data_IF_033552718595
#
_entry.id   IF_033552718595
#
_cell.length_a   1.000
_cell.length_b   1.000
_cell.length_c   1.000
_cell.angle_alpha   90.00
_cell.angle_beta   90.00
_cell.angle_gamma   90.00
#
_symmetry.space_group_name_H-M   'P 1'
#
loop_
_entity.id
_entity.type
_entity.pdbx_description
1 polymer ?
#
# COMPACT_ATOMS: atom_id res chain seq x y z
N UNK A 1 -45.92 -3.60 5.11
CA UNK A 1 -44.95 -3.71 4.45
C UNK A 1 -44.20 -2.66 4.83
N UNK A 2 -43.14 -2.28 5.58
CA UNK A 2 -42.82 -0.91 6.29
C UNK A 2 -41.64 -0.45 5.35
N UNK A 3 -41.47 0.67 4.25
CA UNK A 3 -40.33 0.59 3.35
C UNK A 3 -39.11 1.95 4.20
N UNK A 4 -37.91 0.86 4.85
CA UNK A 4 -37.32 1.21 5.53
C UNK A 4 -36.44 2.62 4.66
N UNK A 5 -36.59 3.87 5.40
CA UNK A 5 -36.01 4.98 4.43
C UNK A 5 -34.54 4.63 4.39
N UNK A 6 -34.08 5.17 3.15
CA UNK A 6 -32.67 4.64 2.78
C UNK A 6 -32.01 6.11 3.08
N UNK A 7 -31.10 5.96 4.75
CA UNK A 7 -30.26 7.14 5.00
C UNK A 7 -29.20 7.66 4.01
N UNK A 8 -29.41 8.36 3.04
CA UNK A 8 -27.98 9.13 2.54
C UNK A 8 -26.80 9.04 3.51
N UNK A 9 -26.02 9.31 2.99
CA UNK A 9 -24.31 9.74 4.01
C UNK A 9 -24.36 11.44 4.32
N UNK A 10 -23.63 11.65 5.69
CA UNK A 10 -23.57 12.75 5.91
C UNK A 10 -22.32 13.01 6.26
N UNK A 11 -21.97 14.48 5.83
CA UNK A 11 -20.45 14.34 5.63
C UNK A 11 -19.66 14.80 7.70
N UNK A 12 -20.80 15.47 8.35
CA UNK A 12 -20.77 15.63 9.58
C UNK A 12 -20.25 14.16 9.95
N UNK A 13 -20.11 12.58 9.57
CA UNK A 13 -19.78 11.46 9.70
C UNK A 13 -18.23 11.32 10.05
N UNK A 14 -17.62 12.40 9.38
CA UNK A 14 -15.82 12.31 9.67
C UNK A 14 -15.46 12.34 10.49
N UNK A 15 -16.55 12.82 11.61
CA UNK A 15 -16.11 13.32 12.88
C UNK A 15 -16.06 11.64 13.83
N UNK A 16 -16.58 10.66 13.11
CA UNK A 16 -16.67 9.29 13.17
C UNK A 16 -15.39 8.36 12.88
N UNK A 17 -14.61 9.04 11.75
CA UNK A 17 -13.81 8.23 11.02
C UNK A 17 -14.22 7.66 9.82
N UNK A 18 -15.68 7.99 8.94
CA UNK A 18 -16.02 7.73 7.83
C UNK A 18 -16.25 8.02 6.72
N UNK A 19 -16.41 8.15 5.60
CA UNK A 19 -16.61 8.53 4.28
C UNK A 19 -17.72 7.81 3.88
N UNK A 20 -18.21 8.39 2.57
CA UNK A 20 -18.85 7.41 1.68
C UNK A 20 -18.16 6.87 0.60
N UNK A 21 -18.54 5.78 0.36
CA UNK A 21 -18.32 4.66 -1.22
C UNK A 21 -19.68 4.18 -1.42
N UNK A 22 -19.74 4.42 -3.04
CA UNK A 22 -20.68 3.92 -3.98
C UNK A 22 -20.31 2.66 -4.29
N UNK A 23 -21.47 1.71 -4.04
CA UNK A 23 -20.94 0.02 -4.10
C UNK A 23 -22.32 -0.61 -5.09
N UNK A 24 -22.36 -0.58 -6.13
CA UNK A 24 -24.07 -1.47 -6.83
C UNK A 24 -24.85 -0.01 -6.89
N UNK A 25 -24.74 1.26 -6.61
CA UNK A 25 -25.42 2.45 -6.95
C UNK A 25 -26.08 2.64 -5.21
N UNK A 26 -25.11 2.07 -4.21
CA UNK A 26 -25.57 2.58 -2.89
C UNK A 26 -24.87 3.16 -2.26
N UNK A 27 -24.69 4.21 -1.34
CA UNK A 27 -23.62 4.70 -0.66
C UNK A 27 -23.49 3.88 0.26
N UNK A 28 -22.37 3.47 0.96
CA UNK A 28 -22.32 2.59 2.09
C UNK A 28 -20.83 3.36 3.14
N UNK A 29 -21.33 3.25 4.28
CA UNK A 29 -19.98 3.97 5.06
C UNK A 29 -19.05 3.17 4.52
N UNK A 30 -17.74 3.85 5.12
CA UNK A 30 -16.64 3.20 4.84
C UNK A 30 -15.61 3.90 5.67
N UNK A 31 -14.97 3.22 6.76
CA UNK A 31 -13.92 3.64 7.77
C UNK A 31 -12.47 4.22 7.11
N UNK A 32 -12.31 5.38 7.46
CA UNK A 32 -10.99 6.05 6.89
C UNK A 32 -9.70 5.22 7.46
N UNK A 33 -9.65 4.71 8.92
CA UNK A 33 -8.43 4.04 9.44
C UNK A 33 -8.17 2.45 8.32
N UNK A 34 -9.17 1.33 9.03
CA UNK A 34 -9.43 0.06 8.17
C UNK A 34 -9.67 -0.07 6.86
N UNK A 35 -10.15 1.19 6.28
CA UNK A 35 -10.75 1.00 5.09
C UNK A 35 -11.99 -0.23 4.64
N UNK A 36 -12.45 -0.76 5.91
CA UNK A 36 -13.85 -1.19 6.42
C UNK A 36 -15.09 -0.67 5.80
N UNK A 37 -15.64 -1.20 4.76
CA UNK A 37 -17.18 -0.68 4.30
C UNK A 37 -18.11 -1.78 5.71
N UNK A 38 -18.97 -1.11 5.72
CA UNK A 38 -19.89 -1.33 6.33
C UNK A 38 -21.45 -1.45 5.53
N UNK A 39 -22.67 -2.10 6.30
CA UNK A 39 -23.42 -2.41 5.57
C UNK A 39 -24.89 -1.16 5.43
N UNK A 40 -25.54 -0.92 4.78
CA UNK A 40 -26.55 0.44 4.86
C UNK A 40 -27.26 0.64 6.07
N UNK A 41 -27.45 -0.59 6.83
CA UNK A 41 -28.11 -0.28 8.15
C UNK A 41 -27.12 0.02 9.09
N UNK A 42 -25.75 0.21 8.83
CA UNK A 42 -24.87 0.49 9.56
C UNK A 42 -24.46 2.18 9.56
N UNK A 43 -25.10 2.72 8.75
CA UNK A 43 -25.24 4.10 8.39
C UNK A 43 -25.70 5.06 9.57
N UNK A 44 -26.22 4.38 10.88
CA UNK A 44 -26.37 5.36 11.82
C UNK A 44 -24.96 5.61 12.82
N UNK A 45 -25.17 7.24 13.53
CA UNK A 45 -24.31 7.93 14.03
C UNK A 45 -23.46 6.46 15.07
N UNK A 46 -24.35 5.46 15.83
CA UNK A 46 -24.37 4.45 16.97
C UNK A 46 -23.84 3.47 16.35
N UNK A 47 -23.76 3.23 15.24
CA UNK A 47 -23.03 1.84 14.78
C UNK A 47 -21.50 2.43 14.12
N UNK A 48 -20.74 3.72 13.80
CA UNK A 48 -20.17 4.31 13.02
C UNK A 48 -19.51 4.35 14.90
N UNK A 49 -19.63 5.15 15.69
CA UNK A 49 -18.87 4.83 16.74
C UNK A 49 -18.83 3.80 17.25
N UNK A 50 -19.94 3.01 17.81
CA UNK A 50 -19.40 1.58 17.89
C UNK A 50 -18.14 1.04 17.45
N UNK A 51 -17.64 1.37 16.12
CA UNK A 51 -16.88 0.72 15.01
C UNK A 51 -15.69 1.26 15.29
N UNK A 52 -15.43 2.86 15.53
CA UNK A 52 -14.33 3.37 15.60
C UNK A 52 -14.02 2.89 17.51
N UNK A 53 -14.51 2.91 18.74
CA UNK A 53 -14.09 2.30 19.95
C UNK A 53 -13.61 0.99 20.20
N UNK A 54 -14.52 0.27 19.16
CA UNK A 54 -14.23 -1.33 19.30
C UNK A 54 -13.05 -1.85 18.35
N UNK A 55 -12.97 -1.27 17.19
CA UNK A 55 -11.95 -1.60 16.41
C UNK A 55 -10.46 -0.40 16.23
N UNK A 56 -10.90 0.60 16.58
CA UNK A 56 -9.92 1.47 16.80
C UNK A 56 -9.99 2.57 18.07
N UNK A 57 -9.87 1.78 19.43
CA UNK A 57 -9.77 2.48 20.74
C UNK A 57 -8.96 3.34 20.59
N UNK A 58 -7.55 3.34 20.25
CA UNK A 58 -6.40 4.49 20.62
C UNK A 58 -6.99 5.87 19.58
N UNK A 59 -7.80 5.91 19.12
CA UNK A 59 -7.90 6.93 17.70
C UNK A 59 -9.04 7.20 17.82
N UNK A 60 -9.96 6.68 19.33
CA UNK A 60 -11.60 7.48 19.01
C UNK A 60 -11.15 8.64 19.64
N UNK A 61 -10.45 9.38 20.45
CA UNK A 61 -9.91 10.15 20.55
C UNK A 61 -9.38 11.73 20.04
N UNK A 62 -9.30 11.19 18.70
CA UNK A 62 -8.61 12.07 17.60
C UNK A 62 -9.79 13.23 17.18
N UNK A 63 -8.87 14.17 16.57
CA UNK A 63 -10.14 15.42 16.38
C UNK A 63 -10.13 15.11 14.65
N UNK A 64 -11.41 15.94 14.75
CA UNK A 64 -11.92 16.12 12.56
C UNK A 64 -10.89 16.15 11.74
N UNK A 65 -9.70 17.25 12.30
CA UNK A 65 -9.26 17.41 11.48
C UNK A 65 -7.79 15.63 11.11
N UNK A 66 -7.44 15.48 11.98
CA UNK A 66 -6.33 14.07 11.77
C UNK A 66 -7.55 13.27 10.72
N UNK A 67 -8.83 13.31 10.97
CA UNK A 67 -9.94 11.90 10.45
C UNK A 67 -9.55 12.31 8.36
N UNK A 68 -10.08 13.97 8.75
CA UNK A 68 -9.98 14.64 7.27
C UNK A 68 -8.79 14.50 6.56
N UNK A 69 -7.53 14.31 7.18
CA UNK A 69 -6.06 13.91 6.44
C UNK A 69 -6.15 12.37 5.93
N UNK A 70 -6.33 11.57 6.82
CA UNK A 70 -7.34 10.13 6.41
C UNK A 70 -7.74 9.94 5.04
N UNK A 71 -8.62 10.79 5.26
CA UNK A 71 -10.09 10.82 3.88
C UNK A 71 -9.30 10.86 2.67
N UNK A 72 -7.91 12.12 3.01
CA UNK A 72 -7.71 11.98 1.87
C UNK A 72 -6.73 11.35 0.90
N UNK A 73 -6.29 10.33 2.02
CA UNK A 73 -5.37 8.99 1.48
C UNK A 73 -6.49 8.12 1.15
N UNK A 74 -7.81 7.61 1.73
CA UNK A 74 -8.54 6.84 1.11
C UNK A 74 -9.15 7.13 0.03
N UNK A 75 -9.27 8.47 -0.46
CA UNK A 75 -10.05 9.41 -1.65
C UNK A 75 -9.37 9.12 -2.51
N UNK A 76 -7.72 9.54 -2.46
CA UNK A 76 -6.38 9.25 -3.63
C UNK A 76 -6.53 7.46 -3.69
N UNK A 77 -6.85 5.94 -2.82
CA UNK A 77 -6.90 5.11 -2.85
C UNK A 77 -8.07 4.70 -4.13
N UNK A 78 -8.96 5.79 -3.90
CA UNK A 78 -10.60 5.61 -4.20
C UNK A 78 -10.16 6.16 -6.00
N UNK A 79 -9.12 6.69 -6.48
CA UNK A 79 -9.47 7.73 -7.37
C UNK A 79 -8.00 7.06 -8.31
N UNK A 80 -8.51 6.37 -9.17
CA UNK A 80 -7.46 6.02 -10.24
C UNK A 80 -6.96 7.89 -11.20
N UNK A 81 -5.54 7.29 -12.23
CA UNK A 81 -5.61 8.57 -12.86
C UNK A 81 -6.08 8.90 -14.00
N UNK A 82 -7.63 8.53 -13.78
CA UNK A 82 -8.90 9.42 -14.71
C UNK A 82 -9.72 9.71 -13.97
N UNK A 83 -9.76 9.66 -12.56
CA UNK A 83 -10.10 10.61 -11.82
C UNK A 83 -11.38 9.75 -11.39
N UNK A 84 -11.65 8.13 -11.70
CA UNK A 84 -12.40 7.90 -11.56
C UNK A 84 -12.67 6.65 -9.94
N UNK A 85 -13.37 6.04 -9.40
CA UNK A 85 -13.60 5.73 -7.91
C UNK A 85 -13.52 3.98 -8.59
N UNK A 86 -12.10 3.93 -8.47
CA UNK A 86 -11.49 2.50 -8.53
C UNK A 86 -12.35 1.81 -6.56
N UNK A 87 -13.37 1.04 -6.97
CA UNK A 87 -13.46 0.29 -5.65
C UNK A 87 -12.70 -0.91 -5.00
N UNK A 88 -11.37 -0.79 -5.13
CA UNK A 88 -10.32 -1.91 -4.97
C UNK A 88 -10.81 -1.90 -3.32
N UNK A 89 -10.43 -3.48 -3.53
CA UNK A 89 -11.02 -4.61 -2.03
C UNK A 89 -9.36 -3.79 -1.73
N UNK A 90 -9.40 -4.10 -0.10
CA UNK A 90 -8.38 -3.78 0.61
C UNK A 90 -7.26 -4.90 0.51
N UNK A 91 -7.63 -5.99 0.02
CA UNK A 91 -6.40 -7.34 -0.61
C UNK A 91 -6.27 -6.89 -1.98
N UNK A 92 -7.30 -6.61 -2.71
CA UNK A 92 -6.68 -6.32 -4.08
C UNK A 92 -5.75 -5.08 -3.81
N UNK A 93 -5.69 -3.61 -3.25
CA UNK A 93 -4.79 -2.73 -2.98
C UNK A 93 -3.32 -3.35 -2.34
N UNK A 94 -3.70 -4.39 -1.28
CA UNK A 94 -2.50 -5.08 -0.66
C UNK A 94 -1.67 -5.87 -1.65
N UNK A 95 -2.60 -6.78 -2.22
CA UNK A 95 -1.75 -7.30 -3.44
C UNK A 95 -1.17 -6.62 -4.39
N UNK A 96 -1.32 -5.44 -5.09
CA UNK A 96 -0.33 -4.80 -5.53
C UNK A 96 0.69 -4.34 -5.66
N UNK A 97 0.38 -3.85 -3.88
CA UNK A 97 2.16 -3.48 -3.22
C UNK A 97 3.05 -4.35 -3.36
N UNK A 98 1.93 -5.77 -2.70
CA UNK A 98 3.20 -7.18 -2.90
C UNK A 98 4.08 -7.13 -4.39
N UNK A 99 3.05 -7.24 -5.25
CA UNK A 99 3.93 -7.46 -6.77
C UNK A 99 4.77 -5.85 -7.08
N UNK A 100 4.64 -5.08 -6.38
CA UNK A 100 5.47 -3.49 -6.69
C UNK A 100 7.35 -3.66 -6.10
N UNK A 101 6.30 -4.64 -4.70
CA UNK A 101 7.62 -4.98 -3.67
C UNK A 101 8.82 -6.01 -4.16
N UNK A 102 8.17 -6.88 -4.76
CA UNK A 102 8.92 -8.22 -5.38
C UNK A 102 9.55 -7.38 -6.77
N UNK A 103 8.85 -6.60 -7.35
CA UNK A 103 9.23 -6.53 -8.58
C UNK A 103 10.61 -5.54 -8.26
N UNK A 104 10.53 -4.25 -7.24
CA UNK A 104 11.69 -3.39 -6.64
C UNK A 104 13.04 -4.22 -6.26
N UNK A 105 12.36 -5.41 -5.42
CA UNK A 105 13.60 -6.09 -4.61
C UNK A 105 14.43 -6.64 -5.83
N UNK A 106 13.80 -7.54 -6.79
CA UNK A 106 14.14 -8.50 -8.19
C UNK A 106 14.76 -7.05 -9.10
N UNK A 107 14.83 -6.09 -8.57
CA UNK A 107 15.36 -4.66 -9.76
C UNK A 107 14.81 -4.78 -11.30
N UNK A 108 13.59 -5.37 -11.39
CA UNK A 108 12.52 -5.47 -12.52
C UNK A 108 12.29 -4.54 -12.93
N UNK A 109 11.91 -4.24 -14.71
CA UNK A 109 11.09 -2.67 -15.25
C UNK A 109 10.02 -2.98 -14.52
N UNK A 110 9.05 -1.99 -13.91
CA UNK A 110 7.72 -2.23 -13.89
C UNK A 110 6.62 -2.22 -14.83
N UNK A 111 7.07 -2.41 -15.71
CA UNK A 111 6.62 -2.81 -16.83
C UNK A 111 6.15 -4.35 -16.90
N UNK A 112 7.02 -5.03 -16.41
CA UNK A 112 6.79 -6.25 -16.29
C UNK A 112 5.29 -7.04 -15.26
N UNK A 113 4.98 -6.26 -14.81
CA UNK A 113 3.79 -6.46 -14.02
C UNK A 113 2.70 -6.71 -15.29
N UNK A 114 2.27 -6.18 -15.90
CA UNK A 114 1.50 -5.07 -16.80
C UNK A 114 1.34 -6.80 -18.00
N UNK A 115 2.83 -6.71 -18.59
CA UNK A 115 3.43 -7.38 -19.53
C UNK A 115 3.66 -8.91 -19.49
N UNK A 116 3.49 -9.41 -18.27
CA UNK A 116 3.60 -10.82 -18.01
C UNK A 116 3.22 -11.17 -16.74
N UNK A 117 3.43 -11.13 -15.92
CA UNK A 117 2.87 -10.90 -14.41
C UNK A 117 1.22 -11.27 -14.37
N UNK A 118 0.32 -10.70 -14.83
CA UNK A 118 -1.06 -10.45 -15.01
C UNK A 118 -1.32 -11.25 -15.70
N UNK A 119 -0.97 -11.38 -16.79
CA UNK A 119 -1.53 -12.11 -17.88
C UNK A 119 -1.11 -13.65 -17.46
N UNK A 120 -0.03 -13.94 -16.81
CA UNK A 120 0.43 -15.71 -16.53
C UNK A 120 -0.38 -16.14 -15.23
N UNK A 121 -0.86 -14.78 -14.60
CA UNK A 121 -1.91 -15.17 -13.07
C UNK A 121 -2.85 -15.31 -13.61
N UNK A 122 -3.45 -14.74 -15.10
CA UNK A 122 -4.67 -15.35 -15.04
C UNK A 122 -4.99 -16.76 -15.94
N UNK A 123 -3.87 -16.63 -16.62
CA UNK A 123 -4.08 -18.13 -17.02
C UNK A 123 -4.26 -19.43 -16.14
N UNK A 124 -3.23 -19.12 -15.21
CA UNK A 124 -3.24 -20.22 -14.27
C UNK A 124 -4.40 -20.10 -13.48
N UNK A 125 -4.96 -19.06 -12.92
CA UNK A 125 -6.10 -18.95 -12.00
C UNK A 125 -7.65 -19.38 -13.36
N UNK A 126 -7.54 -19.13 -14.35
CA UNK A 126 -8.33 -19.43 -15.23
C UNK A 126 -8.62 -21.34 -15.47
N UNK A 127 -7.38 -21.76 -15.59
CA UNK A 127 -7.42 -23.24 -16.02
C UNK A 127 -7.57 -23.81 -14.82
N UNK A 128 -7.37 -23.35 -13.48
CA UNK A 128 -7.24 -23.83 -12.30
C UNK A 128 -8.71 -23.64 -11.30
N UNK A 129 -9.04 -22.37 -11.51
CA UNK A 129 -10.39 -21.84 -10.34
C UNK A 129 -11.27 -21.49 -11.74
N UNK A 130 -11.40 -21.73 -12.61
CA UNK A 130 -12.18 -21.05 -13.56
C UNK A 130 -12.13 -19.23 -13.80
N UNK A 131 -13.39 -18.76 -14.41
CA UNK A 131 -13.70 -17.59 -14.92
C UNK A 131 -14.10 -16.58 -13.66
N UNK A 132 -14.41 -17.25 -13.18
CA UNK A 132 -15.32 -16.10 -11.81
C UNK A 132 -14.04 -15.94 -10.91
N UNK A 133 -12.79 -16.36 -10.98
CA UNK A 133 -11.88 -16.15 -10.23
C UNK A 133 -11.16 -15.60 -10.72
N UNK A 134 -10.60 -15.62 -11.97
CA UNK A 134 -9.70 -15.06 -13.43
C UNK A 134 -10.48 -13.60 -13.11
N UNK A 135 -11.52 -13.22 -13.30
CA UNK A 135 -12.23 -12.27 -13.46
C UNK A 135 -12.26 -11.34 -12.05
N UNK A 136 -12.23 -11.44 -10.93
CA UNK A 136 -11.50 -11.20 -9.61
C UNK A 136 -9.94 -10.55 -9.82
N UNK A 137 -9.21 -11.62 -10.22
CA UNK A 137 -8.19 -11.17 -10.81
C UNK A 137 -7.74 -9.79 -11.50
N UNK A 138 -8.60 -9.80 -12.88
CA UNK A 138 -8.52 -9.00 -14.10
C UNK A 138 -8.27 -7.39 -13.50
N UNK A 139 -9.20 -7.81 -11.67
CA UNK A 139 -9.90 -6.23 -11.52
C UNK A 139 -8.51 -5.78 -10.26
N UNK A 140 -7.08 -6.23 -10.27
CA UNK A 140 -6.33 -5.60 -9.59
C UNK A 140 -5.44 -4.62 -10.26
N UNK A 141 -5.05 -3.72 -9.64
CA UNK A 141 -4.65 -2.47 -10.21
C UNK A 141 -2.73 -3.01 -9.99
N UNK A 142 -2.70 -3.54 -11.47
CA UNK A 142 -1.10 -4.18 -11.55
C UNK A 142 -0.69 -3.33 -13.18
N UNK A 143 -1.25 -1.95 -13.45
CA UNK A 143 -1.07 -1.21 -14.87
C UNK A 143 0.63 -1.11 -14.15
N UNK A 144 1.47 -0.73 -16.06
CA UNK A 144 2.27 0.09 -15.44
C UNK A 144 2.79 1.46 -14.65
N UNK A 145 1.75 1.87 -14.81
CA UNK A 145 1.52 3.31 -14.21
C UNK A 145 1.35 2.82 -12.85
N UNK A 146 0.25 2.51 -12.31
CA UNK A 146 0.29 2.02 -11.10
C UNK A 146 1.78 1.56 -10.37
N UNK A 147 1.57 0.34 -10.56
CA UNK A 147 3.10 -0.27 -10.22
C UNK A 147 4.42 0.50 -10.00
N UNK A 148 4.24 1.25 -10.89
CA UNK A 148 5.12 2.52 -11.01
C UNK A 148 5.09 3.29 -9.64
N UNK A 149 3.68 3.73 -9.75
CA UNK A 149 3.36 4.70 -8.46
C UNK A 149 3.59 4.27 -7.27
N UNK A 150 3.30 2.88 -6.98
CA UNK A 150 3.33 1.99 -6.06
C UNK A 150 5.04 2.04 -5.64
N UNK A 151 5.77 1.64 -6.38
CA UNK A 151 7.29 1.76 -5.79
C UNK A 151 7.77 3.02 -5.82
N UNK A 152 7.76 4.45 -6.32
CA UNK A 152 7.67 5.38 -5.51
C UNK A 152 7.25 5.50 -4.39
N UNK A 153 5.72 5.80 -3.92
CA UNK A 153 5.25 5.50 -2.84
C UNK A 153 5.98 4.87 -1.70
N UNK A 154 6.49 3.78 -1.85
CA UNK A 154 7.39 2.89 -0.90
C UNK A 154 8.92 3.81 -0.46
N UNK A 155 9.38 4.23 -2.02
CA UNK A 155 10.14 4.73 -1.57
C UNK A 155 10.18 6.17 -1.11
N UNK A 156 9.42 6.90 -0.94
CA UNK A 156 8.70 8.10 -0.16
C UNK A 156 8.67 7.45 1.07
N UNK A 157 8.02 6.96 1.45
CA UNK A 157 7.79 6.32 2.95
C UNK A 157 9.07 5.86 3.66
N UNK A 158 9.57 5.27 3.28
CA UNK A 158 11.17 4.68 3.43
C UNK A 158 11.84 6.04 3.65
N UNK A 159 11.74 7.30 2.80
CA UNK A 159 12.53 8.34 3.21
C UNK A 159 12.29 9.30 4.68
N UNK A 160 10.78 9.32 4.12
CA UNK A 160 10.20 10.03 5.78
C UNK A 160 10.12 9.40 6.84
N UNK A 161 10.41 7.90 6.95
CA UNK A 161 10.72 7.42 7.95
C UNK A 161 12.06 7.57 8.49
N UNK A 162 13.10 7.56 7.29
CA UNK A 162 14.31 7.81 7.63
C UNK A 162 14.81 8.99 8.24
N UNK A 163 14.25 10.40 7.57
CA UNK A 163 14.12 11.87 7.67
C UNK A 163 13.26 11.66 9.49
N UNK A 164 12.23 11.17 9.91
CA UNK A 164 11.54 11.15 11.47
C UNK A 164 12.70 10.35 12.12
N UNK A 165 13.33 9.41 11.77
CA UNK A 165 14.00 8.49 12.46
C UNK A 165 15.74 9.29 13.13
N UNK A 166 16.12 10.25 11.85
CA UNK A 166 17.51 10.89 11.75
C UNK A 166 17.09 12.16 12.40
N UNK A 167 16.40 12.99 12.45
CA UNK A 167 16.02 14.39 12.71
C UNK A 167 16.46 15.28 11.79
N UNK A 168 17.10 14.44 10.90
CA UNK A 168 17.00 15.15 9.56
C UNK A 168 16.28 15.90 8.83
N UNK A 169 16.12 17.00 7.93
CA UNK A 169 15.05 17.53 6.69
C UNK A 169 15.48 17.10 5.70
N UNK A 170 14.65 16.35 4.71
CA UNK A 170 13.94 16.15 3.65
C UNK A 170 15.08 16.85 2.64
N UNK A 171 15.48 18.40 3.16
CA UNK A 171 16.39 18.69 2.51
C UNK A 171 17.41 18.52 2.27
N UNK A 172 17.70 18.29 2.92
CA UNK A 172 19.83 17.80 3.28
C UNK A 172 19.99 16.72 2.45
N UNK A 173 19.09 15.64 1.85
CA UNK A 173 19.27 14.59 1.51
C UNK A 173 19.87 14.55 0.00
N UNK A 174 18.64 14.94 -0.75
CA UNK A 174 19.11 15.59 -2.12
C UNK A 174 20.60 16.04 -2.86
N UNK A 175 21.19 16.34 -2.08
CA UNK A 175 22.22 16.92 -1.93
C UNK A 175 23.51 16.61 -1.58
N UNK A 176 23.27 15.44 -0.68
CA UNK A 176 24.28 14.66 0.45
C UNK A 176 24.53 13.13 -0.30
N UNK A 177 23.65 12.88 -0.89
CA UNK A 177 23.07 10.89 -1.29
C UNK A 177 24.63 10.64 -2.48
N UNK A 178 25.47 11.31 -2.97
CA UNK A 178 26.35 11.35 -4.10
C UNK A 178 27.42 10.50 -3.13
N UNK A 179 27.53 10.34 -2.14
CA UNK A 179 28.77 9.89 -1.29
C UNK A 179 28.86 9.23 -0.03
N UNK A 180 28.62 7.95 0.32
CA UNK A 180 28.66 6.84 1.10
C UNK A 180 26.97 6.61 1.96
N UNK A 181 26.78 5.37 1.78
CA UNK A 181 25.55 4.78 2.20
C UNK A 181 26.29 3.42 3.47
N UNK A 182 25.33 3.91 4.27
CA UNK A 182 25.27 2.40 4.91
C UNK A 182 24.02 2.78 5.67
N UNK A 183 23.00 1.33 4.80
CA UNK A 183 21.79 1.39 5.23
C UNK A 183 21.06 -0.13 5.43
N UNK A 184 22.00 -0.58 6.29
CA UNK A 184 22.21 -2.31 6.48
C UNK A 184 22.06 -2.72 7.95
N UNK A 185 21.30 -1.68 8.96
CA UNK A 185 21.09 -2.09 10.45
C UNK A 185 19.08 -2.09 10.70
N UNK A 186 18.48 -1.98 9.95
CA UNK A 186 17.01 -1.61 10.06
C UNK A 186 16.28 -2.18 9.27
N UNK A 187 16.57 -3.03 8.15
CA UNK A 187 15.32 -3.98 7.64
C UNK A 187 14.84 -4.80 7.63
N UNK A 188 15.32 -5.50 8.77
CA UNK A 188 14.95 -6.77 9.58
C UNK A 188 14.07 -6.76 10.69
N UNK A 189 13.73 -5.78 11.10
CA UNK A 189 12.72 -5.54 12.66
C UNK A 189 11.70 -4.47 12.44
N UNK A 190 11.41 -3.79 11.62
CA UNK A 190 10.27 -2.49 11.52
C UNK A 190 9.29 -2.90 10.43
N UNK A 191 9.37 -3.67 9.28
CA UNK A 191 8.31 -3.94 8.53
C UNK A 191 7.58 -5.52 9.10
N UNK A 192 8.03 -6.07 10.08
CA UNK A 192 6.74 -7.00 10.73
C UNK A 192 6.11 -6.11 11.67
N UNK A 193 5.71 -4.86 12.14
CA UNK A 193 4.97 -3.90 13.46
C UNK A 193 3.81 -2.91 12.47
N UNK A 194 3.72 -2.74 11.34
CA UNK A 194 2.50 -1.93 11.14
C UNK A 194 1.49 -2.23 10.08
N UNK A 195 1.81 -3.46 9.08
CA UNK A 195 1.41 -4.08 8.05
C UNK A 195 0.49 -4.92 8.04
N UNK A 196 0.11 -5.72 9.42
CA UNK A 196 -0.29 -6.77 9.50
C UNK A 196 -1.64 -6.85 10.56
N UNK A 197 -2.21 -7.00 10.95
CA UNK A 197 -3.66 -7.33 11.94
C UNK A 197 -2.38 -8.07 13.15
N UNK A 198 -2.23 -8.14 14.14
CA UNK A 198 -1.60 -8.91 15.68
C UNK A 198 -2.74 -10.39 15.33
N UNK A 199 -2.22 -11.11 15.52
CA UNK A 199 -2.81 -12.78 15.30
C UNK A 199 -2.46 -13.28 14.22
N UNK A 200 -1.76 -13.24 13.03
CA UNK A 200 -1.97 -14.55 12.25
C UNK A 200 0.24 -14.91 11.67
N UNK A 201 0.34 -14.80 12.75
CA UNK A 201 2.49 -15.52 11.82
C UNK A 201 2.40 -16.77 12.78
N UNK A 202 2.35 -17.63 11.85
CA UNK A 202 3.06 -18.60 12.18
C UNK A 202 4.28 -18.67 11.30
N UNK A 203 5.85 -18.85 12.16
CA UNK A 203 6.89 -18.23 11.71
C UNK A 203 7.68 -18.88 9.81
N UNK A 204 8.35 -17.23 9.42
CA UNK A 204 9.01 -17.43 8.30
C UNK A 204 10.68 -17.30 9.05
N UNK A 205 10.51 -18.87 9.44
CA UNK A 205 12.80 -18.81 9.39
C UNK A 205 13.27 -18.19 8.27
N UNK A 206 14.08 -17.46 8.23
CA UNK A 206 14.94 -17.12 6.53
C UNK A 206 16.64 -17.63 7.19
N UNK A 207 17.15 -18.66 6.61
CA UNK A 207 18.05 -19.12 6.88
C UNK A 207 19.27 -18.18 6.59
N UNK A 208 20.36 -18.16 7.48
CA UNK A 208 21.47 -17.05 7.28
C UNK A 208 22.49 -17.40 6.26
N UNK A 209 22.60 -18.03 5.04
CA UNK A 209 22.90 -18.16 3.84
C UNK A 209 22.74 -17.17 3.06
N UNK A 210 21.36 -16.44 3.15
CA UNK A 210 21.07 -15.43 2.45
C UNK A 210 21.23 -14.26 2.64
N UNK A 211 21.51 -13.97 3.88
CA UNK A 211 22.24 -12.89 4.75
C UNK A 211 23.91 -12.48 4.28
N UNK A 212 24.34 -13.51 3.81
CA UNK A 212 25.79 -13.60 3.20
C UNK A 212 25.92 -12.96 1.65
N UNK A 213 25.22 -13.53 0.96
CA UNK A 213 24.56 -13.06 -0.76
C UNK A 213 24.15 -11.92 -0.95
N UNK A 214 23.32 -11.42 0.03
CA UNK A 214 22.72 -9.91 0.05
C UNK A 214 24.23 -9.00 0.27
N UNK A 215 24.84 -9.48 1.34
CA UNK A 215 26.20 -8.66 2.01
C UNK A 215 26.70 -9.15 0.16
N UNK A 216 27.30 -9.88 -0.33
CA UNK A 216 28.49 -9.68 -1.83
C UNK A 216 27.91 -9.50 -2.38
N UNK A 217 26.55 -9.43 -2.83
CA UNK A 217 25.45 -8.24 -3.86
C UNK A 217 25.81 -6.86 -3.83
N UNK A 218 25.66 -6.71 -2.11
CA UNK A 218 26.30 -5.28 -2.63
C UNK A 218 27.47 -4.84 -2.88
N UNK A 219 28.44 -5.44 -2.21
CA UNK A 219 30.02 -5.41 -2.61
C UNK A 219 29.99 -5.31 -4.11
N UNK A 220 29.42 -6.32 -5.08
CA UNK A 220 29.60 -6.40 -6.52
C UNK A 220 28.94 -5.53 -7.45
N UNK A 221 27.69 -4.68 -6.67
CA UNK A 221 26.77 -3.61 -7.09
C UNK A 221 28.09 -2.16 -7.06
N UNK A 222 28.71 -1.95 -5.96
CA UNK A 222 29.49 -1.27 -6.03
C UNK A 222 31.05 -1.24 -6.94
N UNK A 223 31.38 -2.08 -6.68
CA UNK A 223 32.30 -2.43 -8.00
C UNK A 223 31.84 -2.16 -9.13
N UNK A 224 30.91 -2.69 -10.05
CA UNK A 224 30.49 -1.83 -10.96
C UNK A 224 29.99 -1.07 -11.19
N UNK A 225 29.24 -0.48 -10.23
CA UNK A 225 29.33 1.44 -10.44
C UNK A 225 30.65 2.02 -10.29
N UNK A 226 31.32 1.71 -10.00
CA UNK A 226 32.63 2.22 -9.55
C UNK A 226 33.33 2.45 -11.01
N UNK A 227 33.45 1.32 -12.17
CA UNK A 227 33.77 0.41 -13.17
C UNK A 227 32.90 1.38 -14.19
N UNK A 228 31.63 1.24 -14.36
CA UNK A 228 30.80 2.09 -15.22
C UNK A 228 31.46 4.11 -15.20
N UNK A 229 31.39 4.27 -13.91
CA UNK A 229 32.18 5.66 -13.64
C UNK A 229 33.23 5.69 -14.48
N UNK A 230 34.18 4.93 -14.10
CA UNK A 230 35.59 5.01 -14.96
C UNK A 230 35.75 5.21 -15.77
N UNK A 231 34.70 4.05 -16.84
CA UNK A 231 34.80 4.27 -17.83
C UNK A 231 33.77 4.97 -18.93
N UNK A 232 33.26 5.48 -18.01
CA UNK A 232 32.37 6.84 -18.78
C UNK A 232 33.10 8.00 -18.86
N UNK A 233 34.43 8.52 -18.24
CA UNK A 233 35.05 9.88 -18.52
C UNK A 233 35.91 9.76 -19.36
N UNK A 234 36.24 8.60 -20.06
CA UNK A 234 36.68 8.71 -21.26
C UNK A 234 36.43 8.42 -22.78
N UNK A 235 35.17 8.99 -23.05
CA UNK A 235 34.88 9.68 -24.61
C UNK A 235 34.37 10.70 -24.32
#
# INVERSE_FOLDING_TARGET
>A
MESAKKRKYNEDYIKYGFTSILKEGRELPQCVICYKVLSEGSMKPSFLKRHLSGCHPNLADKDIDFFKHQEVGVKRIRIDHRGQLSQLTQAGLRASYMVALRIAQEKKPHTIAENLILPSCKDIVHCILGDSAEKKLASLPLSNDTIKRRITDMADDIEQQLCTTTGMSAVHQRRGLQGRVPILRLFGNNYKRRCLPAGTLKEWDYPRSMFLLAQQMVLLLCMEFIRDFELGKRQ
#
